data_IF_041968774606
#
_entry.id   IF_041968774606
#
_cell.length_a   1.000
_cell.length_b   1.000
_cell.length_c   1.000
_cell.angle_alpha   90.00
_cell.angle_beta   90.00
_cell.angle_gamma   90.00
#
_symmetry.space_group_name_H-M   'P 1'
#
loop_
_entity.id
_entity.type
_entity.pdbx_description
1 polymer ?
#
# COMPACT_ATOMS: atom_id res chain seq x y z
N UNK A 1 -3.13 -15.28 -1.36
CA UNK A 1 -3.10 -16.19 0.03
C UNK A 1 -2.43 -14.69 0.64
N UNK A 2 -2.34 -15.32 2.22
CA UNK A 2 -1.91 -14.38 2.92
C UNK A 2 -0.68 -15.12 3.92
N UNK A 3 0.32 -14.19 4.22
CA UNK A 3 1.01 -14.69 4.89
C UNK A 3 0.89 -14.09 6.55
N UNK A 4 1.18 -14.86 7.61
CA UNK A 4 0.97 -14.64 8.97
C UNK A 4 2.57 -14.86 9.23
N UNK A 5 3.28 -13.72 9.71
CA UNK A 5 4.43 -13.91 10.32
C UNK A 5 4.07 -13.74 11.38
N UNK A 6 5.15 -14.44 12.48
CA UNK A 6 5.94 -13.60 13.20
C UNK A 6 6.70 -13.08 13.04
N UNK A 7 7.13 -11.76 13.03
CA UNK A 7 7.57 -10.43 13.04
C UNK A 7 9.44 -10.44 13.62
N UNK A 8 10.17 -10.03 12.77
CA UNK A 8 11.29 -10.50 12.89
C UNK A 8 11.92 -8.96 12.83
N UNK A 9 11.98 -8.38 11.70
CA UNK A 9 12.59 -7.14 11.27
C UNK A 9 11.94 -6.52 10.25
N UNK A 10 11.92 -5.38 9.81
CA UNK A 10 11.27 -4.54 8.45
C UNK A 10 12.07 -5.34 6.75
N UNK A 11 12.98 -5.48 7.06
CA UNK A 11 13.43 -6.38 5.98
C UNK A 11 12.83 -7.77 5.72
N UNK A 12 12.35 -8.38 6.59
CA UNK A 12 11.46 -9.75 6.32
C UNK A 12 10.34 -9.01 5.78
N UNK A 13 9.52 -7.74 6.19
CA UNK A 13 8.11 -7.55 5.90
C UNK A 13 8.28 -6.90 4.45
N UNK A 14 9.01 -5.87 4.53
CA UNK A 14 9.44 -5.36 2.61
C UNK A 14 9.60 -6.50 1.69
N UNK A 15 10.33 -8.03 2.00
CA UNK A 15 10.27 -8.82 1.18
C UNK A 15 9.31 -9.66 1.20
N UNK A 16 8.25 -10.20 1.73
CA UNK A 16 7.05 -10.47 1.90
C UNK A 16 5.90 -9.34 1.08
N UNK A 17 6.29 -8.39 1.65
CA UNK A 17 5.42 -7.04 0.95
C UNK A 17 5.55 -7.23 -0.84
N UNK A 18 6.78 -7.38 -1.21
CA UNK A 18 7.44 -7.24 -2.36
C UNK A 18 6.54 -8.69 -3.32
N UNK A 19 7.02 -9.76 -2.54
CA UNK A 19 6.43 -10.92 -3.27
C UNK A 19 4.34 -10.76 -3.39
N UNK A 20 3.85 -10.48 -2.42
CA UNK A 20 2.37 -10.07 -2.41
C UNK A 20 2.14 -9.07 -3.42
N UNK A 21 2.61 -7.74 -4.07
CA UNK A 21 2.68 -6.98 -4.64
C UNK A 21 2.54 -7.75 -6.28
N UNK A 22 3.74 -8.17 -6.36
CA UNK A 22 3.95 -8.82 -7.68
C UNK A 22 2.99 -10.36 -8.20
N UNK A 23 2.67 -10.77 -6.93
CA UNK A 23 1.31 -12.03 -6.98
C UNK A 23 0.56 -11.34 -7.54
N UNK A 24 -0.04 -10.14 -7.25
CA UNK A 24 -1.61 -9.34 -7.49
C UNK A 24 -1.48 -8.49 -8.66
N UNK A 25 -0.21 -8.11 -9.60
CA UNK A 25 -0.32 -7.56 -10.31
C UNK A 25 -1.14 -7.81 -11.56
N UNK A 26 -1.48 -9.08 -12.27
CA UNK A 26 -2.39 -9.54 -12.50
C UNK A 26 -3.97 -9.32 -12.15
N UNK A 27 -4.06 -9.91 -11.27
CA UNK A 27 -5.02 -9.58 -10.36
C UNK A 27 -6.02 -8.38 -10.44
N UNK A 28 -5.19 -7.55 -10.07
CA UNK A 28 -5.71 -5.65 -10.06
C UNK A 28 -5.40 -5.12 -11.75
N UNK A 29 -4.82 -5.75 -12.47
CA UNK A 29 -4.77 -5.38 -13.86
C UNK A 29 -6.10 -6.13 -14.65
N UNK A 30 -6.81 -7.14 -14.17
CA UNK A 30 -8.08 -8.05 -14.83
C UNK A 30 -9.41 -7.52 -13.98
N UNK A 31 -9.43 -6.90 -12.74
CA UNK A 31 -10.45 -7.02 -12.01
C UNK A 31 -11.22 -5.23 -11.83
N UNK A 32 -9.77 -4.22 -11.91
CA UNK A 32 -9.82 -3.11 -12.18
C UNK A 32 -9.99 -2.35 -13.21
N UNK A 33 -10.03 -1.01 -13.61
CA UNK A 33 -9.71 -0.22 -14.21
C UNK A 33 -8.98 0.81 -14.18
N UNK A 34 -8.27 1.11 -15.32
CA UNK A 34 -7.07 2.65 -15.39
C UNK A 34 -7.95 3.43 -14.96
N UNK A 35 -7.36 4.38 -13.93
CA UNK A 35 -7.74 5.23 -13.13
C UNK A 35 -6.94 6.62 -13.65
N UNK A 36 -7.00 7.81 -12.92
CA UNK A 36 -6.14 8.79 -12.41
C UNK A 36 -5.86 8.12 -11.25
N UNK A 37 -4.18 8.81 -10.67
CA UNK A 37 -4.07 8.33 -9.53
C UNK A 37 -5.12 8.88 -8.08
N UNK A 38 -5.12 10.18 -8.56
CA UNK A 38 -6.77 10.90 -8.19
C UNK A 38 -7.66 10.54 -7.53
N UNK A 39 -8.48 9.88 -8.64
CA UNK A 39 -9.64 9.33 -9.14
C UNK A 39 -9.97 7.80 -8.13
N UNK A 40 -8.85 7.13 -8.43
CA UNK A 40 -8.43 5.68 -7.58
C UNK A 40 -8.29 6.12 -6.15
N UNK A 41 -7.54 6.94 -5.78
CA UNK A 41 -7.58 7.38 -4.15
C UNK A 41 -8.92 7.59 -3.66
N UNK A 42 -9.93 8.10 -4.41
CA UNK A 42 -11.18 8.94 -3.60
C UNK A 42 -12.24 7.46 -4.54
N UNK A 43 -11.98 6.74 -4.96
CA UNK A 43 -12.78 5.26 -4.82
C UNK A 43 -11.92 4.35 -4.11
N UNK A 44 -10.97 4.04 -4.00
CA UNK A 44 -10.54 3.30 -2.97
C UNK A 44 -10.82 3.99 -1.63
N UNK A 45 -10.87 5.38 -1.46
CA UNK A 45 -11.56 5.49 -0.19
C UNK A 45 -12.87 5.43 0.72
N UNK A 46 -13.95 5.15 -0.58
CA UNK A 46 -14.67 4.69 -0.41
C UNK A 46 -15.20 3.18 0.03
N UNK A 47 -14.33 2.36 -0.43
CA UNK A 47 -14.24 0.82 -0.08
C UNK A 47 -13.37 0.73 1.23
N UNK A 48 -12.19 1.11 0.85
CA UNK A 48 -11.52 0.70 2.41
C UNK A 48 -11.76 0.47 3.88
N UNK A 49 -11.42 0.21 4.49
CA UNK A 49 -11.45 0.06 6.26
C UNK A 49 -10.52 -0.09 6.44
N UNK A 50 -9.96 1.03 7.38
CA UNK A 50 -8.64 0.22 8.08
C UNK A 50 -8.92 -0.10 9.64
N UNK A 51 -7.78 -1.44 9.28
CA UNK A 51 -7.94 -2.24 10.74
C UNK A 51 -6.39 -3.18 11.04
N UNK A 52 -6.35 -2.48 12.55
CA UNK A 52 -4.78 -3.35 12.70
C UNK A 52 -4.93 -4.07 12.87
N UNK A 53 -3.67 -5.19 12.56
CA UNK A 53 -3.27 -6.45 12.47
C UNK A 53 -3.61 -7.38 14.23
N UNK A 54 -3.50 -8.46 14.03
CA UNK A 54 -3.75 -8.97 15.10
C UNK A 54 -2.50 -9.13 15.74
N UNK A 55 -2.48 -8.81 17.25
CA UNK A 55 -1.75 -8.72 18.29
C UNK A 55 -0.85 -9.85 18.09
N UNK A 56 0.55 -9.41 17.75
CA UNK A 56 1.92 -10.04 17.50
C UNK A 56 1.43 -10.74 16.64
N UNK A 57 1.05 -10.56 15.39
CA UNK A 57 1.18 -10.87 14.23
C UNK A 57 1.34 -9.74 13.30
N UNK A 58 2.32 -9.85 12.58
CA UNK A 58 2.08 -9.28 10.79
C UNK A 58 1.65 -9.83 9.88
N UNK A 59 0.40 -9.20 9.41
CA UNK A 59 -0.35 -9.85 8.27
C UNK A 59 0.20 -9.44 6.83
N UNK A 60 0.00 -9.81 5.88
CA UNK A 60 0.51 -9.43 4.30
C UNK A 60 -0.51 -10.18 3.51
N UNK A 61 -1.37 -9.12 3.23
CA UNK A 61 -2.42 -9.94 2.29
C UNK A 61 -1.94 -9.66 0.32
N UNK A 62 -2.48 -10.56 -0.34
CA UNK A 62 -2.24 -10.07 -1.39
C UNK A 62 -3.41 -9.44 -2.15
N UNK A 63 -3.36 -8.63 -3.32
CA UNK A 63 -4.59 -7.59 -3.55
C UNK A 63 -5.88 -8.56 -3.83
N UNK A 64 -5.80 -9.68 -4.09
CA UNK A 64 -7.02 -10.70 -4.49
C UNK A 64 -7.49 -11.01 -2.94
N UNK A 65 -6.85 -11.39 -1.90
CA UNK A 65 -7.08 -11.70 -0.36
C UNK A 65 -7.73 -10.42 0.13
N UNK A 66 -7.07 -9.26 -0.21
CA UNK A 66 -6.78 -7.93 0.49
C UNK A 66 -8.71 -7.69 0.02
N UNK A 67 -9.03 -8.07 -1.06
CA UNK A 67 -10.48 -7.63 -2.19
C UNK A 67 -11.69 -8.31 -1.78
N UNK A 68 -11.10 -9.44 -1.69
CA UNK A 68 -12.50 -10.78 -1.89
C UNK A 68 -12.92 -11.76 -0.21
N UNK A 69 -11.74 -12.11 0.15
CA UNK A 69 -11.85 -12.62 1.56
C UNK A 69 -10.49 -12.53 2.46
N UNK A 70 -10.72 -11.69 3.19
CA UNK A 70 -9.52 -11.14 3.85
C UNK A 70 -9.41 -11.61 5.04
N UNK A 71 -8.55 -11.79 6.28
CA UNK A 71 -8.51 -12.30 7.34
C UNK A 71 -9.34 -11.92 8.20
N UNK A 72 -10.20 -10.32 7.83
CA UNK A 72 -11.18 -10.16 8.67
C UNK A 72 -12.93 -10.22 8.28
N UNK A 73 -12.98 -10.86 7.53
CA UNK A 73 -14.41 -11.72 6.69
C UNK A 73 -14.89 -10.04 6.00
N UNK A 74 -13.70 -9.31 6.03
CA UNK A 74 -14.78 -7.96 5.70
C UNK A 74 -14.08 -7.32 4.07
N UNK A 75 -14.31 -7.55 2.97
CA UNK A 75 -13.49 -6.91 1.66
C UNK A 75 -12.84 -5.48 1.93
N UNK A 76 -11.77 -5.32 1.60
CA UNK A 76 -10.97 -4.02 1.77
C UNK A 76 -10.85 -3.37 2.89
N UNK A 77 -10.79 -4.52 4.17
CA UNK A 77 -10.15 -4.56 5.38
C UNK A 77 -8.88 -4.75 5.35
N UNK A 78 -7.74 -3.62 6.11
CA UNK A 78 -6.36 -3.82 6.66
C UNK A 78 -5.31 -2.86 7.26
N UNK A 79 -5.08 -3.04 7.01
CA UNK A 79 -3.31 -1.84 7.74
C UNK A 79 -2.98 -0.74 6.10
N UNK A 80 -2.09 -0.27 6.86
CA UNK A 80 -1.52 0.44 5.99
C UNK A 80 -0.24 -0.15 5.12
N UNK A 81 -0.31 -1.37 5.55
CA UNK A 81 1.04 -2.51 4.38
C UNK A 81 0.05 -3.03 3.26
N UNK A 82 -1.41 -3.57 3.59
CA UNK A 82 -1.96 -3.82 2.98
C UNK A 82 -2.51 -2.96 1.78
N UNK A 83 -2.81 -1.90 2.35
CA UNK A 83 -3.21 -0.52 1.28
C UNK A 83 -2.17 -0.36 -0.16
N UNK A 84 -0.91 -0.57 0.53
CA UNK A 84 0.73 -0.04 -0.39
C UNK A 84 0.65 -1.50 -0.94
N UNK A 85 0.49 -3.14 -1.06
CA UNK A 85 0.78 -3.40 -1.53
C UNK A 85 -0.51 -3.77 -2.50
N UNK A 86 -1.66 -3.42 -2.35
CA UNK A 86 -2.83 -3.36 -2.98
C UNK A 86 -2.23 -1.74 -4.13
N UNK A 87 -2.67 -0.69 -3.91
CA UNK A 87 -2.24 0.31 -4.74
C UNK A 87 -0.94 0.26 -5.79
N UNK A 88 0.05 -0.37 -5.14
CA UNK A 88 1.05 -0.57 -5.44
C UNK A 88 0.95 -1.41 -6.77
N UNK A 89 0.46 -3.20 -6.44
CA UNK A 89 0.00 -3.84 -7.59
C UNK A 89 -0.84 -3.19 -8.77
N UNK A 90 -1.61 -2.40 -8.42
CA UNK A 90 -2.26 -1.60 -9.28
C UNK A 90 -1.59 -0.65 -10.56
N UNK A 91 -0.86 0.04 -9.75
CA UNK A 91 0.00 0.94 -10.10
C UNK A 91 0.93 0.20 -11.30
N UNK A 92 1.71 -0.98 -10.76
CA UNK A 92 2.08 -1.48 -11.91
C UNK A 92 1.92 -2.18 -13.24
N UNK A 93 0.07 -2.51 -12.73
CA UNK A 93 -0.34 -3.37 -13.50
C UNK A 93 -0.69 -2.10 -14.63
N UNK A 94 -1.11 -1.00 -14.92
CA UNK A 94 -1.54 0.13 -15.27
C UNK A 94 -0.18 0.73 -15.75
N UNK A 95 1.23 0.50 -15.54
CA UNK A 95 2.39 1.42 -16.10
C UNK A 95 2.07 2.74 -15.37
N UNK A 96 2.24 2.92 -14.14
CA UNK A 96 1.92 4.42 -13.17
C UNK A 96 2.80 4.44 -12.35
N UNK A 97 3.94 5.34 -12.82
CA UNK A 97 4.82 5.12 -11.93
C UNK A 97 4.78 5.57 -10.39
N UNK A 98 5.45 4.61 -9.28
CA UNK A 98 5.31 4.56 -7.96
C UNK A 98 6.60 4.22 -7.29
N UNK A 99 6.35 4.92 -6.18
CA UNK A 99 7.22 4.30 -5.19
C UNK A 99 7.10 4.20 -3.83
N UNK A 100 7.30 2.83 -2.93
CA UNK A 100 6.67 2.87 -1.74
C UNK A 100 7.54 3.85 -0.81
N UNK A 101 7.12 4.21 0.16
CA UNK A 101 7.78 5.46 1.09
C UNK A 101 7.45 4.63 2.88
N UNK A 102 8.72 4.09 3.57
CA UNK A 102 8.38 4.12 4.86
C UNK A 102 9.19 5.28 5.16
N UNK A 103 8.15 5.82 6.55
CA UNK A 103 7.88 6.85 7.06
C UNK A 103 7.79 6.72 8.76
N UNK A 104 8.37 7.71 9.54
CA UNK A 104 8.49 7.76 11.06
C UNK A 104 8.91 8.84 11.75
N UNK A 105 9.26 8.91 12.96
CA UNK A 105 9.66 9.93 14.10
C UNK A 105 11.16 9.50 13.52
N UNK A 106 11.76 8.69 13.24
CA UNK A 106 13.37 8.31 13.25
C UNK A 106 13.50 7.15 12.75
N UNK A 107 14.52 7.23 11.79
CA UNK A 107 15.17 5.96 11.11
C UNK A 107 14.83 4.21 11.86
N UNK A 108 15.10 4.39 13.15
CA UNK A 108 15.01 2.89 13.93
C UNK A 108 13.70 2.95 13.81
N UNK A 109 12.48 3.78 13.89
CA UNK A 109 11.37 3.40 13.95
C UNK A 109 10.62 3.86 13.29
N UNK A 110 10.45 3.25 11.66
CA UNK A 110 9.69 3.75 10.55
C UNK A 110 8.53 2.83 10.97
N UNK A 111 7.00 3.58 11.06
CA UNK A 111 5.62 3.44 11.90
C UNK A 111 4.97 3.25 10.47
N UNK A 112 4.42 3.93 9.79
CA UNK A 112 3.85 4.20 8.70
C UNK A 112 4.35 3.73 7.27
N UNK A 113 4.02 3.68 6.34
CA UNK A 113 4.18 3.28 4.48
C UNK A 113 3.20 3.94 4.22
N UNK A 114 3.47 4.23 2.70
CA UNK A 114 2.32 4.88 1.53
C UNK A 114 2.89 4.59 0.63
N UNK A 115 2.08 4.95 -0.63
CA UNK A 115 3.17 5.51 -1.73
C UNK A 115 3.31 6.37 -2.42
N UNK A 116 4.22 7.33 -3.29
CA UNK A 116 4.40 8.19 -3.74
C UNK A 116 3.83 7.81 -5.22
N UNK A 117 2.96 8.61 -6.04
CA UNK A 117 2.67 7.84 -7.53
C UNK A 117 2.48 9.13 -8.57
N UNK A 118 3.15 9.20 -9.42
CA UNK A 118 3.26 10.00 -10.65
C UNK A 118 2.20 10.52 -10.82
N UNK A 119 1.74 11.84 -10.57
CA UNK A 119 0.20 12.93 -11.00
C UNK A 119 0.91 13.17 -12.29
N UNK A 120 0.43 12.50 -13.10
CA UNK A 120 0.03 13.19 -14.96
C UNK A 120 -0.64 14.59 -15.00
N UNK A 121 -1.47 14.88 -14.39
CA UNK A 121 -1.69 16.44 -14.37
C UNK A 121 -0.59 17.22 -13.38
N UNK A 122 0.03 16.73 -12.34
CA UNK A 122 0.56 18.23 -11.51
C UNK A 122 2.20 17.40 -12.11
N UNK A 123 2.45 16.63 -12.93
CA UNK A 123 4.36 16.12 -13.71
C UNK A 123 4.90 15.99 -12.21
N UNK A 124 4.60 15.60 -11.52
CA UNK A 124 5.02 15.17 -10.14
C UNK A 124 4.59 14.30 -9.20
N UNK A 125 5.72 13.39 -8.54
CA UNK A 125 5.17 12.65 -7.29
C UNK A 125 4.65 12.64 -6.45
N UNK A 126 3.56 12.60 -5.99
CA UNK A 126 2.58 12.62 -4.80
C UNK A 126 2.02 11.79 -4.24
N UNK A 127 2.07 12.20 -2.65
CA UNK A 127 1.50 11.29 -1.38
C UNK A 127 0.17 10.44 -2.16
N UNK A 128 -0.07 9.34 -1.73
CA UNK A 128 -0.75 8.40 -1.95
C UNK A 128 -1.03 7.50 -0.83
N UNK A 129 -1.49 8.32 0.27
CA UNK A 129 -2.12 7.32 1.51
C UNK A 129 -2.97 7.17 2.03
N UNK A 130 -3.98 5.79 1.55
CA UNK A 130 -5.33 5.18 2.27
C UNK A 130 -5.67 5.58 3.31
N UNK A 131 -4.95 5.67 4.31
CA UNK A 131 -5.20 5.75 5.43
C UNK A 131 -5.18 7.46 5.74
N UNK A 132 -5.38 8.79 5.09
CA UNK A 132 -5.34 10.02 4.72
C UNK A 132 -6.66 9.96 4.22
N UNK A 133 -7.06 11.73 4.94
CA UNK A 133 -8.75 11.58 4.33
C UNK A 133 -8.40 12.30 3.03
N UNK A 134 -7.35 12.69 2.75
CA UNK A 134 -7.33 13.14 1.21
C UNK A 134 -5.89 13.29 0.58
N UNK A 135 -5.87 13.01 -0.57
CA UNK A 135 -5.08 13.43 -2.02
C UNK A 135 -3.98 14.03 -1.90
N UNK A 136 -3.02 13.43 -1.96
CA UNK A 136 -1.41 14.20 -2.10
C UNK A 136 -1.68 15.09 -0.68
N UNK A 137 -1.36 14.33 0.60
CA UNK A 137 -1.19 14.82 1.70
C UNK A 137 -0.71 14.20 2.54
N UNK A 138 0.89 15.15 2.96
CA UNK A 138 1.86 14.08 3.34
C UNK A 138 1.45 14.20 4.84
N UNK A 139 1.53 13.38 5.92
CA UNK A 139 1.65 13.90 7.78
C UNK A 139 2.69 14.26 7.94
N UNK A 140 2.52 15.61 8.87
CA UNK A 140 3.71 16.71 9.38
C UNK A 140 4.37 15.52 10.41
N UNK A 141 3.91 14.79 10.71
CA UNK A 141 4.35 13.92 12.29
C UNK A 141 5.46 13.18 11.94
N UNK A 142 5.69 13.11 10.78
CA UNK A 142 6.87 12.13 10.82
C UNK A 142 8.39 12.79 10.14
N UNK A 143 9.55 12.51 10.58
CA UNK A 143 10.51 13.42 10.48
C UNK A 143 11.68 11.99 9.59
N UNK A 144 11.26 11.25 8.99
CA UNK A 144 12.41 10.17 8.63
C UNK A 144 11.10 9.56 7.46
N UNK A 145 11.97 9.81 5.97
CA UNK A 145 11.22 9.06 5.09
C UNK A 145 12.29 8.78 4.16
N UNK A 146 12.09 7.19 3.90
CA UNK A 146 12.97 6.12 2.89
C UNK A 146 12.20 5.66 1.99
N UNK A 147 12.66 6.70 0.81
CA UNK A 147 12.25 6.22 -1.07
C UNK A 147 12.77 4.64 -0.85
N UNK A 148 11.69 3.74 -1.48
CA UNK A 148 11.77 2.57 -1.72
C UNK A 148 11.62 2.67 -3.26
N UNK A 149 12.48 2.02 -4.15
CA UNK A 149 12.13 1.67 -5.71
C UNK A 149 11.68 0.68 -5.69
N UNK A 150 10.27 0.46 -6.57
CA UNK A 150 9.58 -1.00 -7.14
C UNK A 150 10.73 -1.31 -8.07
N UNK A 151 11.27 -2.89 -8.12
CA UNK A 151 11.70 -3.38 -9.22
C UNK A 151 11.45 -3.25 -10.68
N UNK A 152 12.33 -2.53 -11.52
CA UNK A 152 11.57 -2.98 -12.90
C UNK A 152 11.97 -4.17 -13.64
#
# INVERSE_FOLDING_TARGET
MYADLKYKDINQVMKYMNLQIYEGVNFAGETFTKMSPEKFFYTMRTLVKYKDDPINTELLMSPETFVNNNYWGVPFTGDCDDFVIFSTAYFIAYNIPCKIVLAGRTKKAPVHIYNLVLDNKKGKFVPFDLTNPFYNYERDEYKYFQKLKINE
#
